data_IF_312615859470
#
_entry.id   IF_312615859470
#
_cell.length_a   1.000
_cell.length_b   1.000
_cell.length_c   1.000
_cell.angle_alpha   90.00
_cell.angle_beta   90.00
_cell.angle_gamma   90.00
#
_symmetry.space_group_name_H-M   'P 1'
#
loop_
_entity.id
_entity.type
_entity.pdbx_description
1 polymer ?
#
# COMPACT_ATOMS: atom_id res chain seq x y z
N UNK A 1 1.30 34.39 -3.79
CA UNK A 1 1.01 34.74 -2.07
C UNK A 1 0.10 32.96 -1.27
N UNK A 2 1.13 32.57 -0.85
CA UNK A 2 0.35 31.32 -0.41
C UNK A 2 -0.20 31.50 0.75
N UNK A 3 -1.80 31.35 1.06
CA UNK A 3 -2.44 31.89 1.84
C UNK A 3 -2.66 31.24 2.89
N UNK A 4 -2.41 29.93 3.39
CA UNK A 4 -2.13 28.96 4.43
C UNK A 4 -0.72 28.53 4.43
N UNK A 5 -0.50 27.67 5.79
CA UNK A 5 0.35 26.62 5.90
C UNK A 5 -0.14 25.75 5.12
N UNK A 6 1.27 24.54 5.39
CA UNK A 6 0.84 23.15 4.09
C UNK A 6 0.72 22.27 5.68
N UNK A 7 0.11 20.94 5.69
CA UNK A 7 0.06 19.71 6.68
C UNK A 7 1.63 20.00 7.10
N UNK A 8 2.45 19.57 6.54
CA UNK A 8 4.13 19.24 7.18
C UNK A 8 4.53 20.92 7.98
N UNK A 9 4.46 22.00 7.12
CA UNK A 9 4.52 23.04 7.56
C UNK A 9 4.13 23.19 9.25
N UNK A 10 2.86 22.70 9.24
CA UNK A 10 2.12 22.54 10.48
C UNK A 10 2.72 21.65 11.98
N UNK A 11 3.45 20.59 11.07
CA UNK A 11 4.06 19.26 11.54
C UNK A 11 5.11 19.61 12.42
N UNK A 12 6.06 20.73 11.36
CA UNK A 12 7.45 21.26 12.27
C UNK A 12 7.36 22.70 12.83
N UNK A 13 6.25 23.01 12.88
CA UNK A 13 5.87 24.45 13.76
C UNK A 13 5.28 23.71 15.21
N UNK A 14 4.48 22.76 14.80
CA UNK A 14 3.88 21.97 16.28
C UNK A 14 5.24 21.37 17.13
N UNK A 15 6.08 20.88 16.89
CA UNK A 15 7.29 20.01 16.69
C UNK A 15 8.24 21.76 18.17
N UNK A 16 8.46 23.00 17.42
CA UNK A 16 9.22 23.52 17.83
C UNK A 16 8.20 24.51 18.81
N UNK A 17 6.75 24.44 18.91
CA UNK A 17 5.62 24.84 20.08
C UNK A 17 5.80 23.83 20.88
N UNK A 18 6.41 22.90 20.81
CA UNK A 18 6.10 21.68 22.02
C UNK A 18 7.52 21.75 22.82
N UNK A 19 8.57 21.95 21.84
CA UNK A 19 10.12 22.43 22.47
C UNK A 19 10.06 23.46 23.08
N UNK A 20 9.89 24.58 22.57
CA UNK A 20 8.86 25.81 23.18
C UNK A 20 8.54 25.50 24.79
N UNK A 21 7.68 25.07 24.70
CA UNK A 21 6.72 25.15 25.84
C UNK A 21 7.37 24.12 26.95
N UNK A 22 7.87 23.29 26.77
CA UNK A 22 8.80 22.32 27.57
C UNK A 22 10.18 23.54 28.43
N UNK A 23 10.56 24.22 27.24
CA UNK A 23 11.24 24.65 28.50
C UNK A 23 10.58 26.54 29.13
N UNK A 24 8.91 26.13 29.12
CA UNK A 24 8.13 27.24 29.67
C UNK A 24 8.51 28.76 28.96
N UNK A 25 8.64 28.73 27.64
CA UNK A 25 8.68 29.95 27.10
C UNK A 25 7.16 30.01 25.88
N UNK A 26 6.72 30.78 26.42
CA UNK A 26 5.59 31.75 25.15
C UNK A 26 5.84 31.39 24.08
N UNK A 27 4.84 31.27 23.41
CA UNK A 27 5.32 31.08 21.46
C UNK A 27 3.96 31.69 20.58
N UNK A 28 4.26 32.50 19.76
CA UNK A 28 3.41 33.92 18.83
C UNK A 28 3.77 33.44 17.58
N UNK A 29 2.76 33.25 16.66
CA UNK A 29 3.31 32.31 15.47
C UNK A 29 2.33 33.77 14.51
N UNK A 30 3.39 34.03 13.37
CA UNK A 30 2.74 35.13 12.16
C UNK A 30 2.94 34.12 11.22
N UNK A 31 1.94 34.74 10.26
CA UNK A 31 1.82 34.09 9.27
C UNK A 31 1.40 35.51 7.63
N UNK A 32 2.78 35.68 7.48
CA UNK A 32 3.02 36.53 6.03
C UNK A 32 2.90 38.23 6.81
N UNK A 33 3.76 38.16 8.34
CA UNK A 33 3.65 39.11 9.02
C UNK A 33 2.07 38.83 9.56
N UNK A 34 1.25 38.33 9.71
CA UNK A 34 0.15 39.07 10.13
C UNK A 34 -0.23 37.70 11.52
N UNK A 35 -0.07 37.77 12.71
CA UNK A 35 -0.19 37.35 14.13
C UNK A 35 -1.48 36.35 14.03
N UNK A 36 -1.17 35.08 14.15
CA UNK A 36 -2.31 34.13 14.09
C UNK A 36 -2.81 34.44 16.11
N UNK A 37 -4.34 33.74 15.77
CA UNK A 37 -4.53 33.77 17.02
C UNK A 37 -4.27 32.41 17.64
N UNK A 38 -4.58 32.64 19.11
CA UNK A 38 -4.19 30.80 19.97
C UNK A 38 -4.73 30.03 19.52
N UNK A 39 -5.97 30.50 19.28
CA UNK A 39 -7.18 29.83 19.27
C UNK A 39 -7.10 29.27 17.77
N UNK A 40 -6.77 29.78 16.85
CA UNK A 40 -6.45 29.45 15.55
C UNK A 40 -5.20 28.13 15.19
N UNK A 41 -4.58 28.65 15.76
CA UNK A 41 -2.73 27.89 15.73
C UNK A 41 -3.43 26.45 16.89
N UNK A 42 -3.97 26.29 17.60
CA UNK A 42 -4.52 25.08 18.39
C UNK A 42 -5.12 24.44 17.32
N UNK A 43 -6.19 24.91 17.05
CA UNK A 43 -7.19 24.36 15.56
C UNK A 43 -6.54 23.34 14.98
N UNK A 44 -5.37 24.10 13.70
CA UNK A 44 -4.71 23.86 13.08
C UNK A 44 -3.67 22.81 13.41
N UNK A 45 -3.00 23.19 14.62
CA UNK A 45 -2.65 21.73 15.27
C UNK A 45 -3.12 20.59 14.91
N UNK A 46 -4.48 20.40 15.86
CA UNK A 46 -4.92 19.47 16.24
C UNK A 46 -5.43 18.79 14.85
N UNK A 47 -5.73 19.48 13.78
CA UNK A 47 -5.95 19.31 12.09
C UNK A 47 -4.54 18.58 11.56
N UNK A 48 -3.62 18.91 11.79
CA UNK A 48 -2.81 18.84 10.88
C UNK A 48 -1.64 17.80 11.47
N UNK A 49 -1.19 17.72 12.85
CA UNK A 49 -0.10 17.67 13.03
C UNK A 49 0.09 16.11 14.02
N UNK A 50 -1.98 15.69 14.00
CA UNK A 50 -1.84 14.05 14.85
C UNK A 50 -1.11 13.03 13.83
N UNK A 51 -0.18 12.17 14.99
CA UNK A 51 0.92 11.54 13.97
C UNK A 51 0.10 9.91 14.48
N UNK A 52 -0.49 9.71 13.58
CA UNK A 52 -1.15 8.21 13.49
C UNK A 52 0.09 7.53 13.56
N UNK A 53 0.04 6.41 14.32
CA UNK A 53 1.34 5.14 14.37
C UNK A 53 1.53 4.65 13.47
N UNK A 54 0.90 4.52 12.24
CA UNK A 54 0.72 4.04 10.99
C UNK A 54 2.12 5.26 10.43
N UNK A 55 2.21 6.54 10.58
CA UNK A 55 2.93 7.51 10.07
C UNK A 55 4.37 7.07 10.49
N UNK A 56 4.53 6.66 11.91
CA UNK A 56 5.67 6.32 12.48
C UNK A 56 6.38 5.36 12.05
N UNK A 57 5.61 4.38 11.82
CA UNK A 57 5.90 3.27 10.96
C UNK A 57 6.65 3.47 9.69
N UNK A 58 7.51 3.39 9.63
CA UNK A 58 8.42 3.27 8.11
C UNK A 58 8.80 1.72 8.32
N UNK A 59 8.29 0.68 7.55
CA UNK A 59 8.46 -0.61 7.51
C UNK A 59 10.01 -0.09 6.61
N UNK A 60 11.65 -1.10 7.00
CA UNK A 60 12.25 -1.50 6.55
C UNK A 60 12.05 -1.89 4.80
N UNK A 61 12.45 -1.00 3.76
CA UNK A 61 12.11 -1.58 2.93
C UNK A 61 12.85 -3.08 2.55
N UNK A 62 11.89 -3.65 1.77
CA UNK A 62 12.22 -5.51 1.45
C UNK A 62 13.57 -5.09 0.81
N UNK A 63 14.55 -6.07 1.17
CA UNK A 63 15.69 -6.29 0.18
C UNK A 63 15.35 -6.96 -1.18
N UNK A 64 16.00 -6.71 -1.88
CA UNK A 64 15.75 -7.23 -2.83
C UNK A 64 16.12 -8.71 -2.82
N UNK A 65 15.07 -9.52 -2.96
CA UNK A 65 14.71 -10.81 -3.54
C UNK A 65 16.53 -11.39 -4.01
N UNK A 66 17.44 -11.75 -3.54
CA UNK A 66 18.43 -12.43 -3.96
C UNK A 66 18.06 -13.61 -4.92
N UNK A 67 18.19 -12.70 -6.45
CA UNK A 67 18.51 -13.79 -7.46
C UNK A 67 18.97 -15.36 -7.27
N UNK A 68 18.40 -16.01 -6.87
CA UNK A 68 18.78 -17.45 -6.60
C UNK A 68 18.46 -18.19 -8.34
N UNK A 69 19.69 -18.92 -8.71
CA UNK A 69 19.14 -19.49 -9.88
C UNK A 69 18.45 -20.21 -9.72
N UNK A 70 16.88 -20.22 -10.83
CA UNK A 70 15.91 -21.56 -10.55
C UNK A 70 16.42 -22.39 -11.57
N UNK A 71 16.64 -23.71 -11.08
CA UNK A 71 17.28 -24.71 -11.72
C UNK A 71 15.92 -25.43 -12.12
N UNK A 72 15.17 -25.28 -12.32
CA UNK A 72 14.17 -25.74 -13.21
C UNK A 72 14.37 -27.16 -14.10
N UNK A 73 14.03 -28.41 -13.27
CA UNK A 73 14.34 -29.57 -13.78
C UNK A 73 13.26 -30.49 -14.46
N UNK A 74 12.93 -29.84 -15.90
CA UNK A 74 11.95 -30.68 -16.60
C UNK A 74 12.01 -32.25 -16.69
N UNK A 75 11.40 -33.02 -15.91
CA UNK A 75 11.60 -34.56 -15.86
C UNK A 75 11.16 -34.58 -17.45
N UNK A 76 12.35 -35.76 -18.14
CA UNK A 76 11.81 -36.78 -19.39
C UNK A 76 10.25 -36.91 -19.54
N UNK A 77 9.61 -36.53 -20.59
CA UNK A 77 8.19 -37.32 -21.22
C UNK A 77 8.49 -38.66 -20.77
N UNK A 78 7.59 -38.89 -19.97
CA UNK A 78 7.31 -40.66 -19.46
C UNK A 78 6.53 -41.31 -20.80
N UNK A 79 7.54 -42.13 -21.03
CA UNK A 79 6.98 -43.15 -22.76
C UNK A 79 5.81 -43.47 -22.40
N UNK A 80 4.81 -43.56 -21.03
CA UNK A 80 3.81 -43.96 -20.92
C UNK A 80 3.16 -42.94 -21.34
N UNK A 81 3.02 -41.86 -21.62
CA UNK A 81 1.89 -41.25 -22.40
C UNK A 81 1.05 -41.76 -23.45
N UNK A 82 2.04 -42.74 -24.07
CA UNK A 82 1.30 -43.23 -25.12
C UNK A 82 0.18 -44.53 -24.95
N UNK A 83 0.00 -44.28 -24.17
CA UNK A 83 -0.85 -45.91 -23.35
C UNK A 83 -2.10 -45.39 -23.06
N UNK A 84 -3.11 -44.91 -23.50
CA UNK A 84 -4.67 -45.25 -22.98
C UNK A 84 -4.88 -44.35 -22.21
N UNK A 85 -5.12 -43.23 -22.32
CA UNK A 85 -6.16 -41.96 -22.10
C UNK A 85 -6.89 -42.55 -23.05
N UNK A 86 -8.29 -43.13 -22.28
CA UNK A 86 -9.58 -43.45 -22.83
C UNK A 86 -10.09 -41.93 -22.85
N UNK A 87 -9.90 -41.19 -23.93
CA UNK A 87 -10.41 -39.91 -24.18
C UNK A 87 -12.12 -39.63 -24.65
N UNK A 88 -12.57 -40.49 -23.83
CA UNK A 88 -14.10 -40.63 -23.81
C UNK A 88 -14.47 -40.72 -22.74
N UNK A 89 -13.82 -40.42 -21.60
CA UNK A 89 -14.21 -39.97 -20.03
C UNK A 89 -13.44 -38.37 -19.70
N UNK A 90 -13.07 -37.49 -20.70
CA UNK A 90 -13.04 -36.22 -20.35
C UNK A 90 -13.78 -35.15 -19.88
N UNK A 91 -14.43 -34.31 -19.06
CA UNK A 91 -15.59 -33.78 -18.58
C UNK A 91 -15.89 -32.67 -19.77
N UNK A 92 -14.82 -31.96 -20.32
CA UNK A 92 -14.58 -30.92 -21.52
C UNK A 92 -15.57 -31.97 -22.55
N UNK A 93 -14.92 -32.77 -23.30
CA UNK A 93 -15.36 -33.24 -24.11
C UNK A 93 -16.73 -33.76 -24.02
N UNK A 94 -17.48 -34.48 -22.86
CA UNK A 94 -18.84 -34.46 -23.05
C UNK A 94 -19.54 -33.21 -22.63
N UNK A 95 -19.08 -32.10 -22.41
CA UNK A 95 -20.10 -31.00 -22.66
C UNK A 95 -19.57 -30.26 -23.87
N UNK A 96 -18.81 -30.58 -24.69
CA UNK A 96 -18.92 -30.51 -26.25
C UNK A 96 -19.78 -31.08 -27.34
N UNK A 97 -19.80 -32.73 -26.88
CA UNK A 97 -21.06 -33.44 -27.61
C UNK A 97 -22.58 -32.53 -27.12
N UNK A 98 -22.67 -32.11 -25.75
CA UNK A 98 -23.63 -31.57 -25.14
C UNK A 98 -24.20 -30.20 -26.09
N UNK A 99 -23.45 -29.69 -26.50
CA UNK A 99 -23.42 -28.71 -26.96
C UNK A 99 -23.74 -28.34 -28.36
N UNK A 100 -22.94 -29.63 -29.14
CA UNK A 100 -23.34 -30.05 -30.13
C UNK A 100 -24.11 -31.08 -31.09
N UNK A 101 -25.11 -31.11 -30.09
CA UNK A 101 -26.66 -31.83 -30.40
C UNK A 101 -26.40 -32.82 -31.33
N UNK A 102 -25.72 -33.63 -31.35
CA UNK A 102 -25.40 -35.04 -31.66
C UNK A 102 -25.75 -36.30 -30.52
N UNK A 103 -27.34 -36.14 -30.61
CA UNK A 103 -27.59 -37.82 -29.78
C UNK A 103 -28.67 -38.22 -30.81
N UNK A 104 -28.44 -39.46 -31.23
CA UNK A 104 -29.00 -40.07 -32.00
C UNK A 104 -29.35 -41.25 -31.24
N UNK A 105 -30.23 -41.66 -30.83
CA UNK A 105 -31.04 -42.73 -29.83
C UNK A 105 -30.53 -44.06 -30.33
#
# INVERSE_FOLDING_TARGET
MFKNMTAQQWKCVDVRVRERLSRGKRTSLYLSGIPLRPAAVEKARARHCHTSVVEKFKPPTPSLPRDFPLIIRTPSPIKEARYSCTIQNLPWLQCQQLLSGKFTL
#
